data_IF_389971182220
#
_entry.id   IF_389971182220
#
_cell.length_a   1.000
_cell.length_b   1.000
_cell.length_c   1.000
_cell.angle_alpha   90.00
_cell.angle_beta   90.00
_cell.angle_gamma   90.00
#
_symmetry.space_group_name_H-M   'P 1'
#
loop_
_entity.id
_entity.type
_entity.pdbx_description
1 polymer ?
#
# COMPACT_ATOMS: atom_id res chain seq x y z
N UNK A 1 -12.23 2.66 1.78
CA UNK A 1 -10.95 3.05 1.77
C UNK A 1 -9.86 3.68 0.85
N UNK A 2 -9.95 5.12 0.25
CA UNK A 2 -9.56 6.07 -1.19
C UNK A 2 -8.25 5.40 -1.38
N UNK A 3 -7.11 5.21 -0.12
CA UNK A 3 -6.25 4.52 -0.28
C UNK A 3 -6.38 2.96 -1.32
N UNK A 4 -6.75 2.73 -0.38
CA UNK A 4 -6.57 0.87 -0.61
C UNK A 4 -7.32 0.72 -2.34
N UNK A 5 -8.37 1.11 -2.17
CA UNK A 5 -9.00 1.11 -3.94
C UNK A 5 -7.86 2.08 -4.95
N UNK A 6 -7.59 2.50 -4.31
CA UNK A 6 -5.91 3.04 -5.71
C UNK A 6 -4.92 2.26 -5.65
N UNK A 7 -4.58 1.86 -4.39
CA UNK A 7 -3.59 0.45 -4.63
C UNK A 7 -4.06 -0.90 -5.43
N UNK A 8 -5.37 -1.27 -5.20
CA UNK A 8 -5.88 -2.63 -5.99
C UNK A 8 -6.23 -2.26 -7.22
N UNK A 9 -6.69 -0.36 -7.91
CA UNK A 9 -6.78 -0.21 -8.94
C UNK A 9 -5.13 -0.40 -9.69
N UNK A 10 -4.09 0.40 -8.76
CA UNK A 10 -3.20 0.21 -9.38
C UNK A 10 -1.83 -1.08 -9.79
N UNK A 11 -1.78 -1.70 -9.13
CA UNK A 11 -1.44 -3.73 -8.87
C UNK A 11 -2.23 -4.34 -9.61
N UNK A 12 -3.76 -4.34 -9.42
CA UNK A 12 -4.67 -5.08 -10.35
C UNK A 12 -4.84 -6.50 -9.88
N UNK A 13 -4.97 -6.33 -7.91
CA UNK A 13 -5.19 -7.47 -6.71
C UNK A 13 -6.44 -6.76 -6.00
N UNK A 14 -7.00 -7.95 -5.31
CA UNK A 14 -7.24 -8.05 -4.35
C UNK A 14 -7.18 -7.49 -2.92
N UNK A 15 -7.55 -8.00 -2.29
CA UNK A 15 -7.19 -7.26 -0.79
C UNK A 15 -6.56 -8.25 0.10
N UNK A 16 -6.62 -9.20 -0.20
CA UNK A 16 -5.81 -10.38 -0.05
C UNK A 16 -4.76 -10.84 -0.87
N UNK A 17 -4.40 -10.27 -1.69
CA UNK A 17 -3.78 -11.22 -3.15
C UNK A 17 -2.06 -10.46 -2.91
N UNK A 18 -1.52 -11.39 -3.97
CA UNK A 18 0.09 -11.67 -4.87
C UNK A 18 -0.31 -10.84 -6.20
N UNK A 19 0.40 -9.47 -6.64
CA UNK A 19 0.11 -9.64 -7.65
C UNK A 19 0.97 -10.30 -8.98
N UNK A 20 0.30 -10.62 -9.87
CA UNK A 20 0.75 -11.89 -10.89
C UNK A 20 2.80 -11.72 -11.24
N UNK A 21 2.94 -10.22 -10.88
CA UNK A 21 4.30 -10.51 -10.94
C UNK A 21 5.06 -10.64 -9.63
N UNK A 22 4.57 -11.34 -8.59
CA UNK A 22 4.82 -11.63 -7.41
C UNK A 22 6.26 -10.62 -7.10
N UNK A 23 6.06 -9.57 -7.37
CA UNK A 23 6.47 -8.47 -6.66
C UNK A 23 5.68 -7.95 -5.07
N UNK A 24 4.92 -8.09 -5.20
CA UNK A 24 3.61 -6.91 -3.99
C UNK A 24 2.90 -7.58 -4.04
N UNK A 25 2.54 -7.87 -2.42
CA UNK A 25 1.47 -8.72 -1.39
C UNK A 25 0.60 -7.83 -0.55
N UNK A 26 -0.81 -7.56 -1.42
CA UNK A 26 -1.44 -6.51 -0.55
C UNK A 26 -2.27 -7.23 0.65
N UNK A 27 -2.03 -6.85 1.50
CA UNK A 27 -2.34 -7.64 2.91
C UNK A 27 -3.03 -6.43 4.07
N UNK A 28 -3.96 -6.57 4.53
CA UNK A 28 -5.34 -5.45 5.25
C UNK A 28 -4.47 -5.96 6.78
N UNK A 29 -3.77 -5.21 7.14
CA UNK A 29 -3.74 -5.31 8.60
C UNK A 29 -4.81 -4.08 9.63
N UNK A 30 -5.14 -4.63 10.30
CA UNK A 30 -5.70 -3.89 11.35
C UNK A 30 -5.07 -2.94 12.28
N UNK A 31 -3.76 -3.06 12.60
CA UNK A 31 -2.62 -1.79 13.21
C UNK A 31 -1.63 -2.11 12.77
N UNK A 32 -1.22 -0.67 12.63
CA UNK A 32 0.69 -0.42 12.74
C UNK A 32 1.68 0.11 13.29
N UNK A 33 0.67 0.67 14.54
CA UNK A 33 1.17 1.52 15.63
C UNK A 33 1.08 2.80 15.38
N UNK A 34 1.19 3.51 13.95
CA UNK A 34 1.22 4.93 13.02
C UNK A 34 0.23 5.21 13.26
N UNK A 35 -1.13 5.51 13.97
CA UNK A 35 -2.01 6.49 13.95
C UNK A 35 -1.71 7.82 13.72
N UNK A 36 -0.48 8.57 14.75
CA UNK A 36 -0.95 9.52 13.96
C UNK A 36 -0.45 10.02 12.78
N UNK A 37 -0.11 9.31 12.19
CA UNK A 37 0.51 8.94 10.65
C UNK A 37 -0.34 8.83 9.61
N UNK A 38 -1.53 8.13 9.79
CA UNK A 38 -2.64 7.59 8.93
C UNK A 38 -3.38 8.68 8.04
N UNK A 39 -3.02 8.38 6.70
CA UNK A 39 -3.17 6.72 6.21
C UNK A 39 -1.53 6.20 6.19
N UNK A 40 -1.45 5.14 6.32
CA UNK A 40 0.13 4.60 6.66
C UNK A 40 -0.13 3.41 6.04
N UNK A 41 0.88 3.16 5.42
CA UNK A 41 1.08 1.75 4.23
C UNK A 41 2.56 1.95 4.75
N UNK A 42 2.75 0.21 4.92
CA UNK A 42 4.48 -0.53 5.12
C UNK A 42 4.41 -1.31 3.82
N UNK A 43 6.15 -1.05 3.40
CA UNK A 43 6.54 -2.16 2.01
C UNK A 43 7.49 -2.38 2.57
N UNK A 44 7.85 -3.86 2.69
CA UNK A 44 8.98 -4.68 3.36
C UNK A 44 8.91 -4.14 5.01
N UNK A 45 9.99 -2.92 5.08
CA UNK A 45 10.31 -2.32 6.23
C UNK A 45 10.09 -1.13 6.41
N UNK A 46 10.09 -0.59 5.48
CA UNK A 46 9.48 1.15 5.42
C UNK A 46 8.01 1.26 5.48
N UNK A 47 8.16 1.95 6.26
CA UNK A 47 6.49 2.42 6.91
C UNK A 47 6.41 3.86 5.88
N UNK A 48 5.31 4.29 5.43
CA UNK A 48 5.23 5.59 4.91
C UNK A 48 3.60 6.13 5.40
N UNK A 49 4.06 6.84 5.67
CA UNK A 49 2.93 8.06 6.74
C UNK A 49 2.43 9.11 5.67
N UNK A 50 1.16 9.32 6.07
CA UNK A 50 0.45 10.55 5.71
C UNK A 50 0.63 10.82 4.28
N UNK A 51 0.44 9.75 3.80
CA UNK A 51 -0.34 8.91 2.11
C UNK A 51 -1.42 9.80 1.66
N UNK A 52 -1.12 10.11 0.61
CA UNK A 52 -2.37 10.26 -0.50
C UNK A 52 -2.47 9.21 -1.23
N UNK A 53 -3.64 9.34 -2.21
CA UNK A 53 -4.05 8.09 -3.23
C UNK A 53 -3.41 8.30 -4.14
N UNK A 54 -2.86 9.47 -4.70
CA UNK A 54 -1.68 9.75 -5.64
C UNK A 54 -0.62 9.57 -5.57
N UNK A 55 -0.47 9.99 -4.46
CA UNK A 55 1.42 9.17 -3.63
C UNK A 55 1.60 8.52 -3.39
N UNK A 56 0.84 7.35 -3.65
CA UNK A 56 0.87 5.95 -3.44
C UNK A 56 1.54 5.29 -4.71
N UNK A 57 1.19 5.39 -6.19
CA UNK A 57 2.19 5.23 -7.20
C UNK A 57 3.37 5.53 -7.10
N UNK A 58 4.09 6.49 -7.23
CA UNK A 58 5.67 6.61 -6.70
C UNK A 58 6.57 6.27 -5.86
N UNK A 59 5.82 5.72 -5.05
CA UNK A 59 6.32 5.02 -3.77
C UNK A 59 6.13 3.11 -4.13
N UNK A 60 5.23 2.71 -4.95
CA UNK A 60 5.08 1.56 -5.66
C UNK A 60 6.52 1.51 -6.62
N UNK A 61 6.20 2.68 -7.51
CA UNK A 61 7.06 2.75 -8.40
C UNK A 61 8.99 2.49 -8.24
N UNK A 62 9.13 3.30 -6.84
CA UNK A 62 10.21 3.18 -6.08
C UNK A 62 10.86 1.84 -5.64
N UNK A 63 10.44 0.78 -5.12
CA UNK A 63 10.01 -0.80 -5.13
C UNK A 63 10.30 -1.90 -6.16
N UNK A 64 9.90 -1.07 -7.40
CA UNK A 64 9.96 -1.80 -8.86
C UNK A 64 11.99 -1.89 -9.68
#
# INVERSE_FOLDING_TARGET
LKILERVKGTLKIEETGTTDDLRFTLEPVACLGACGLAPVVMINDVTYGRLTPDGIKPILDKHE
#
